data_IF_550079411571
#
_entry.id   IF_550079411571
#
_cell.length_a   1.000
_cell.length_b   1.000
_cell.length_c   1.000
_cell.angle_alpha   90.00
_cell.angle_beta   90.00
_cell.angle_gamma   90.00
#
_symmetry.space_group_name_H-M   'P 1'
#
loop_
_entity.id
_entity.type
_entity.pdbx_description
1 polymer ?
2 polymer ?
3 non-polymer ?
4 non-polymer ?
5 non-polymer ?
6 water ?
#
# COMPACT_ATOMS: atom_id res chain seq x y z
N UNK A 1 19.97 6.34 -12.23
CA UNK A 1 20.76 6.63 -11.04
C UNK A 1 21.86 5.60 -10.82
N UNK A 2 22.04 5.19 -9.55
CA UNK A 2 23.15 4.36 -9.13
C UNK A 2 23.07 2.96 -9.69
N UNK A 3 21.85 2.53 -10.07
CA UNK A 3 21.65 1.23 -10.66
C UNK A 3 21.68 1.24 -12.18
N UNK A 4 22.01 2.40 -12.77
CA UNK A 4 22.00 2.53 -14.21
C UNK A 4 22.94 1.60 -14.96
N UNK A 5 24.03 1.21 -14.30
CA UNK A 5 25.01 0.36 -14.94
C UNK A 5 24.74 -1.12 -14.77
N UNK A 6 23.74 -1.50 -13.98
CA UNK A 6 23.47 -2.90 -13.74
C UNK A 6 22.40 -3.43 -14.67
N UNK A 7 22.61 -4.63 -15.22
CA UNK A 7 21.58 -5.27 -16.03
C UNK A 7 20.25 -5.40 -15.31
N UNK A 8 19.16 -5.26 -16.06
CA UNK A 8 17.84 -5.47 -15.52
C UNK A 8 17.76 -6.82 -14.80
N UNK A 9 18.21 -7.88 -15.48
CA UNK A 9 18.04 -9.20 -14.89
C UNK A 9 18.84 -9.35 -13.61
N UNK A 10 20.00 -8.71 -13.55
CA UNK A 10 20.83 -8.72 -12.35
C UNK A 10 20.18 -7.96 -11.20
N UNK A 11 19.49 -6.87 -11.51
CA UNK A 11 18.73 -6.12 -10.51
C UNK A 11 17.62 -6.98 -9.93
N UNK A 12 16.90 -7.70 -10.81
CA UNK A 12 15.84 -8.59 -10.35
C UNK A 12 16.40 -9.71 -9.49
N UNK A 13 17.51 -10.32 -9.95
CA UNK A 13 18.15 -11.38 -9.19
C UNK A 13 18.55 -10.88 -7.80
N UNK A 14 19.17 -9.68 -7.78
CA UNK A 14 19.62 -9.13 -6.50
C UNK A 14 18.46 -8.70 -5.60
N UNK A 15 17.35 -8.23 -6.19
CA UNK A 15 16.17 -7.99 -5.39
C UNK A 15 15.71 -9.24 -4.66
N UNK A 16 15.73 -10.40 -5.35
CA UNK A 16 15.32 -11.65 -4.74
C UNK A 16 16.28 -12.05 -3.62
N UNK A 17 17.58 -11.84 -3.83
CA UNK A 17 18.57 -12.11 -2.79
C UNK A 17 18.36 -11.21 -1.57
N UNK A 18 18.11 -9.93 -1.84
CA UNK A 18 17.89 -8.96 -0.78
C UNK A 18 16.65 -9.35 0.03
N UNK A 19 15.61 -9.85 -0.64
CA UNK A 19 14.42 -10.30 0.06
C UNK A 19 14.78 -11.45 1.02
N UNK A 20 15.55 -12.41 0.52
CA UNK A 20 15.98 -13.54 1.34
C UNK A 20 16.79 -13.11 2.56
N UNK A 21 17.59 -12.06 2.36
CA UNK A 21 18.43 -11.52 3.41
C UNK A 21 17.74 -10.49 4.29
N UNK A 22 16.45 -10.23 4.02
CA UNK A 22 15.66 -9.23 4.75
C UNK A 22 16.32 -7.85 4.69
N UNK A 23 16.88 -7.54 3.51
CA UNK A 23 17.54 -6.29 3.22
C UNK A 23 16.61 -5.47 2.34
N UNK A 24 15.55 -4.93 2.95
CA UNK A 24 14.48 -4.35 2.15
C UNK A 24 14.82 -3.00 1.52
N UNK A 25 15.68 -2.19 2.15
CA UNK A 25 16.13 -0.97 1.51
C UNK A 25 16.91 -1.28 0.23
N UNK A 26 17.79 -2.27 0.30
CA UNK A 26 18.51 -2.70 -0.88
C UNK A 26 17.53 -3.23 -1.93
N UNK A 27 16.58 -4.05 -1.50
CA UNK A 27 15.59 -4.63 -2.39
C UNK A 27 14.85 -3.53 -3.14
N UNK A 28 14.45 -2.47 -2.41
CA UNK A 28 13.72 -1.37 -3.02
C UNK A 28 14.60 -0.65 -4.05
N UNK A 29 15.87 -0.39 -3.70
CA UNK A 29 16.78 0.25 -4.61
C UNK A 29 17.00 -0.57 -5.87
N UNK A 30 17.13 -1.90 -5.74
CA UNK A 30 17.27 -2.75 -6.90
C UNK A 30 16.02 -2.66 -7.77
N UNK A 31 14.83 -2.71 -7.15
CA UNK A 31 13.61 -2.71 -7.94
C UNK A 31 13.34 -1.32 -8.57
N UNK A 32 13.70 -0.23 -7.88
CA UNK A 32 13.65 1.08 -8.51
C UNK A 32 14.52 1.10 -9.76
N UNK A 33 15.74 0.56 -9.64
CA UNK A 33 16.61 0.45 -10.77
C UNK A 33 16.00 -0.35 -11.91
N UNK A 34 15.33 -1.45 -11.56
CA UNK A 34 14.69 -2.27 -12.58
C UNK A 34 13.57 -1.50 -13.27
N UNK A 35 12.74 -0.80 -12.50
CA UNK A 35 11.66 -0.02 -13.10
C UNK A 35 12.25 1.02 -14.05
N UNK A 36 13.33 1.68 -13.63
CA UNK A 36 13.92 2.74 -14.42
C UNK A 36 14.57 2.26 -15.72
N UNK A 37 14.69 0.94 -15.92
CA UNK A 37 15.07 0.43 -17.22
C UNK A 37 14.04 0.71 -18.32
N UNK A 38 12.81 1.00 -17.90
CA UNK A 38 11.78 1.44 -18.81
C UNK A 38 10.86 0.35 -19.36
N UNK A 39 11.17 -0.91 -19.11
CA UNK A 39 10.34 -2.00 -19.54
C UNK A 39 9.21 -2.17 -18.53
N UNK A 40 8.08 -2.70 -18.99
CA UNK A 40 7.03 -3.11 -18.10
C UNK A 40 7.49 -4.23 -17.15
N UNK A 41 6.80 -4.37 -16.02
CA UNK A 41 7.10 -5.39 -15.04
C UNK A 41 6.12 -6.54 -15.14
N UNK A 42 6.62 -7.76 -14.99
CA UNK A 42 5.78 -8.92 -14.90
C UNK A 42 5.08 -8.88 -13.55
N UNK A 43 4.15 -9.95 -13.30
CA UNK A 43 3.45 -10.09 -12.00
C UNK A 43 4.49 -10.33 -10.89
N UNK A 44 5.52 -11.28 -11.15
CA UNK A 44 6.47 -11.54 -10.10
C UNK A 44 7.28 -10.28 -9.79
N UNK A 45 7.60 -9.49 -10.81
CA UNK A 45 8.44 -8.32 -10.60
C UNK A 45 7.65 -7.24 -9.87
N UNK A 46 6.35 -7.12 -10.18
CA UNK A 46 5.50 -6.21 -9.44
C UNK A 46 5.44 -6.62 -7.96
N UNK A 47 5.41 -7.92 -7.70
CA UNK A 47 5.44 -8.41 -6.32
C UNK A 47 6.73 -8.00 -5.63
N UNK A 48 7.87 -8.11 -6.32
CA UNK A 48 9.12 -7.69 -5.71
C UNK A 48 9.13 -6.20 -5.36
N UNK A 49 8.63 -5.39 -6.28
CA UNK A 49 8.55 -3.96 -6.07
C UNK A 49 7.69 -3.68 -4.85
N UNK A 50 6.51 -4.33 -4.81
CA UNK A 50 5.57 -4.15 -3.73
C UNK A 50 6.14 -4.52 -2.37
N UNK A 51 6.72 -5.72 -2.28
CA UNK A 51 7.26 -6.21 -1.03
C UNK A 51 8.35 -5.27 -0.51
N UNK A 52 9.21 -4.82 -1.42
CA UNK A 52 10.35 -4.02 -1.00
C UNK A 52 9.88 -2.72 -0.36
N UNK A 53 9.05 -1.98 -1.09
CA UNK A 53 8.63 -0.67 -0.59
C UNK A 53 7.66 -0.80 0.57
N UNK A 54 6.83 -1.84 0.60
CA UNK A 54 5.94 -2.01 1.73
C UNK A 54 6.73 -2.20 3.02
N UNK A 55 7.80 -3.00 2.95
CA UNK A 55 8.61 -3.23 4.13
C UNK A 55 9.34 -1.95 4.55
N UNK A 56 9.87 -1.20 3.58
CA UNK A 56 10.57 0.03 3.93
C UNK A 56 9.58 1.00 4.57
N UNK A 57 8.46 1.29 3.91
CA UNK A 57 7.55 2.29 4.43
C UNK A 57 6.88 1.77 5.71
N UNK A 58 6.71 0.45 5.82
CA UNK A 58 6.10 -0.12 7.00
C UNK A 58 6.94 0.16 8.25
N UNK A 59 8.25 0.06 8.11
CA UNK A 59 9.12 0.37 9.24
C UNK A 59 9.05 1.85 9.59
N UNK A 60 8.98 2.70 8.55
CA UNK A 60 8.89 4.13 8.78
C UNK A 60 7.58 4.51 9.46
N UNK A 61 6.48 3.92 9.02
CA UNK A 61 5.18 4.18 9.61
C UNK A 61 5.16 3.74 11.07
N UNK A 62 5.72 2.56 11.36
CA UNK A 62 5.76 2.10 12.72
C UNK A 62 6.57 3.07 13.59
N UNK A 63 7.72 3.53 13.09
CA UNK A 63 8.57 4.45 13.83
C UNK A 63 7.87 5.79 14.04
N UNK A 64 7.21 6.27 12.99
CA UNK A 64 6.48 7.52 13.06
C UNK A 64 5.40 7.46 14.12
N UNK A 65 4.68 6.34 14.19
CA UNK A 65 3.61 6.20 15.17
C UNK A 65 4.16 6.23 16.59
N UNK A 66 5.31 5.57 16.82
CA UNK A 66 5.93 5.60 18.14
C UNK A 66 6.26 7.04 18.53
N UNK A 67 6.89 7.77 17.60
CA UNK A 67 7.35 9.12 17.89
C UNK A 67 6.18 10.10 18.04
N UNK A 68 5.16 9.94 17.20
CA UNK A 68 3.98 10.79 17.29
C UNK A 68 3.28 10.60 18.64
N UNK A 69 3.24 9.36 19.13
CA UNK A 69 2.63 9.09 20.42
C UNK A 69 3.39 9.77 21.55
N UNK A 70 4.73 9.70 21.50
CA UNK A 70 5.57 10.36 22.49
C UNK A 70 5.35 11.87 22.43
N UNK A 71 5.26 12.39 21.21
CA UNK A 71 5.04 13.81 21.01
C UNK A 71 3.71 14.28 21.56
N UNK A 72 2.65 13.52 21.29
CA UNK A 72 1.33 13.84 21.81
C UNK A 72 1.34 13.85 23.34
N UNK A 73 1.98 12.86 23.94
CA UNK A 73 2.07 12.79 25.39
C UNK A 73 2.81 14.00 25.96
N UNK A 74 3.85 14.46 25.24
CA UNK A 74 4.61 15.63 25.66
C UNK A 74 3.75 16.88 25.74
N UNK A 75 2.65 16.91 24.98
CA UNK A 75 1.80 18.09 24.89
C UNK A 75 0.53 18.05 25.74
N UNK A 76 0.45 17.07 26.66
CA UNK A 76 -0.67 17.00 27.60
C UNK A 76 -0.53 18.07 28.69
N UNK A 78 0.29 18.59 32.48
CA UNK A 78 1.18 18.01 33.48
C UNK A 78 2.55 17.58 32.97
N UNK A 79 2.72 17.55 31.63
CA UNK A 79 3.97 17.12 31.02
C UNK A 79 5.07 18.16 31.20
N UNK A 80 6.28 17.69 31.52
CA UNK A 80 7.44 18.56 31.67
C UNK A 80 7.99 18.89 30.28
N UNK A 81 8.38 20.15 30.09
CA UNK A 81 8.99 20.60 28.86
C UNK A 81 10.33 19.91 28.61
N UNK A 82 10.49 19.29 27.43
CA UNK A 82 11.73 18.61 27.10
C UNK A 82 12.44 19.19 25.88
N UNK A 83 11.94 20.32 25.38
CA UNK A 83 12.57 20.97 24.25
C UNK A 83 12.08 20.43 22.91
N UNK A 84 12.76 20.82 21.83
CA UNK A 84 12.29 20.54 20.48
C UNK A 84 12.63 19.17 19.90
N UNK A 85 13.34 18.34 20.67
CA UNK A 85 13.92 17.15 20.08
C UNK A 85 12.91 16.10 19.60
N UNK A 86 11.85 15.87 20.37
CA UNK A 86 10.84 14.91 19.96
C UNK A 86 10.22 15.33 18.62
N UNK A 87 9.82 16.59 18.53
CA UNK A 87 9.24 17.10 17.29
C UNK A 87 10.24 16.99 16.15
N UNK A 88 11.48 17.42 16.40
CA UNK A 88 12.49 17.37 15.35
C UNK A 88 12.67 15.96 14.82
N UNK A 89 12.74 14.99 15.72
CA UNK A 89 13.03 13.65 15.28
C UNK A 89 11.82 13.02 14.60
N UNK A 90 10.61 13.31 15.10
CA UNK A 90 9.41 12.88 14.41
C UNK A 90 9.38 13.48 13.01
N UNK A 91 9.71 14.76 12.90
CA UNK A 91 9.78 15.41 11.60
C UNK A 91 10.80 14.76 10.66
N UNK A 92 11.94 14.34 11.21
CA UNK A 92 12.98 13.69 10.42
C UNK A 92 12.44 12.39 9.83
N UNK A 93 11.81 11.58 10.68
CA UNK A 93 11.28 10.30 10.23
C UNK A 93 10.15 10.57 9.23
N UNK A 94 9.31 11.56 9.53
CA UNK A 94 8.20 11.90 8.65
C UNK A 94 8.68 12.29 7.26
N UNK A 95 9.74 13.10 7.21
CA UNK A 95 10.26 13.57 5.94
C UNK A 95 10.80 12.40 5.13
N UNK A 96 11.47 11.46 5.81
CA UNK A 96 11.99 10.30 5.13
C UNK A 96 10.85 9.44 4.59
N UNK A 97 9.79 9.25 5.40
CA UNK A 97 8.62 8.49 4.98
C UNK A 97 7.99 9.13 3.74
N UNK A 98 7.80 10.45 3.80
CA UNK A 98 7.23 11.17 2.68
C UNK A 98 8.11 10.98 1.44
N UNK A 99 9.41 10.98 1.65
CA UNK A 99 10.33 10.77 0.54
C UNK A 99 10.16 9.43 -0.16
N UNK A 100 9.98 8.38 0.62
CA UNK A 100 9.74 7.05 0.08
C UNK A 100 8.42 7.05 -0.68
N UNK A 101 7.37 7.60 -0.08
CA UNK A 101 6.09 7.68 -0.78
C UNK A 101 6.23 8.42 -2.10
N UNK A 102 6.94 9.55 -2.09
CA UNK A 102 7.11 10.33 -3.30
C UNK A 102 7.89 9.54 -4.35
N UNK A 103 8.85 8.73 -3.90
CA UNK A 103 9.63 7.91 -4.81
C UNK A 103 8.72 6.89 -5.49
N UNK A 104 7.87 6.21 -4.72
CA UNK A 104 6.99 5.22 -5.29
C UNK A 104 6.01 5.89 -6.24
N UNK A 105 5.40 7.01 -5.80
CA UNK A 105 4.43 7.70 -6.65
C UNK A 105 5.09 8.16 -7.94
N UNK A 106 6.35 8.57 -7.85
CA UNK A 106 7.12 8.97 -9.00
C UNK A 106 7.32 7.83 -10.02
N UNK A 107 7.65 6.64 -9.52
CA UNK A 107 7.76 5.47 -10.40
C UNK A 107 6.44 5.16 -11.07
N UNK A 108 5.35 5.29 -10.31
CA UNK A 108 4.03 4.99 -10.84
C UNK A 108 3.68 6.00 -11.94
N UNK A 109 4.04 7.26 -11.72
CA UNK A 109 3.72 8.31 -12.67
C UNK A 109 4.68 8.36 -13.85
N UNK A 110 5.85 7.74 -13.71
CA UNK A 110 6.91 7.79 -14.71
C UNK A 110 7.62 6.45 -14.87
N UNK A 111 6.98 5.46 -15.55
CA UNK A 111 5.78 5.60 -16.34
C UNK A 111 4.96 4.32 -16.20
N UNK A 112 4.94 3.74 -15.00
CA UNK A 112 4.32 2.44 -14.85
C UNK A 112 2.82 2.43 -15.18
N UNK A 113 2.08 3.38 -14.62
CA UNK A 113 0.64 3.40 -14.81
C UNK A 113 0.29 3.62 -16.29
N UNK A 114 0.93 4.60 -16.93
CA UNK A 114 0.51 4.91 -18.27
C UNK A 114 0.74 3.76 -19.26
N UNK A 115 1.71 2.87 -18.98
CA UNK A 115 1.97 1.77 -19.87
C UNK A 115 1.21 0.51 -19.48
N UNK A 116 0.52 0.53 -18.33
CA UNK A 116 -0.20 -0.64 -17.86
C UNK A 116 -1.59 -0.72 -18.46
N UNK A 117 -1.79 -1.73 -19.30
CA UNK A 117 -3.05 -1.87 -20.02
C UNK A 117 -3.85 -3.12 -19.68
N UNK A 118 -3.21 -4.09 -19.04
CA UNK A 118 -3.91 -5.28 -18.59
C UNK A 118 -4.52 -4.98 -17.24
N UNK A 119 -5.62 -5.63 -16.94
CA UNK A 119 -6.31 -5.36 -15.69
C UNK A 119 -5.42 -5.62 -14.48
N UNK A 120 -4.68 -6.74 -14.46
CA UNK A 120 -3.87 -7.05 -13.29
C UNK A 120 -2.84 -5.96 -13.03
N UNK A 121 -2.12 -5.54 -14.07
CA UNK A 121 -1.13 -4.51 -13.89
C UNK A 121 -1.74 -3.16 -13.52
N UNK A 122 -2.77 -2.75 -14.25
CA UNK A 122 -3.31 -1.42 -14.03
C UNK A 122 -3.95 -1.32 -12.64
N UNK A 123 -4.73 -2.33 -12.25
CA UNK A 123 -5.35 -2.34 -10.94
C UNK A 123 -4.29 -2.36 -9.85
N UNK A 124 -3.26 -3.21 -10.01
CA UNK A 124 -2.20 -3.25 -9.01
C UNK A 124 -1.56 -1.88 -8.83
N UNK A 125 -1.19 -1.21 -9.94
CA UNK A 125 -0.49 0.06 -9.83
C UNK A 125 -1.37 1.15 -9.26
N UNK A 126 -2.65 1.16 -9.64
CA UNK A 126 -3.56 2.15 -9.10
C UNK A 126 -3.82 1.93 -7.60
N UNK A 127 -3.92 0.66 -7.21
CA UNK A 127 -3.98 0.35 -5.79
C UNK A 127 -2.74 0.87 -5.07
N UNK A 128 -1.58 0.66 -5.67
CA UNK A 128 -0.33 1.10 -5.06
C UNK A 128 -0.36 2.62 -4.90
N UNK A 129 -0.80 3.32 -5.95
CA UNK A 129 -0.92 4.77 -5.89
C UNK A 129 -1.82 5.19 -4.73
N UNK A 130 -2.98 4.54 -4.61
CA UNK A 130 -3.86 4.80 -3.48
C UNK A 130 -3.18 4.58 -2.14
N UNK A 131 -2.49 3.45 -2.02
CA UNK A 131 -1.82 3.10 -0.78
C UNK A 131 -0.79 4.15 -0.36
N UNK A 132 0.04 4.61 -1.31
CA UNK A 132 1.11 5.53 -0.93
C UNK A 132 0.55 6.93 -0.68
N UNK A 133 -0.51 7.35 -1.37
CA UNK A 133 -1.20 8.55 -0.95
C UNK A 133 -1.82 8.38 0.43
N UNK A 134 -2.35 7.20 0.73
CA UNK A 134 -2.89 6.95 2.05
C UNK A 134 -1.81 7.08 3.12
N UNK A 135 -0.61 6.55 2.86
CA UNK A 135 0.46 6.71 3.83
C UNK A 135 0.85 8.18 4.00
N UNK A 136 0.85 8.95 2.90
CA UNK A 136 1.04 10.40 3.01
C UNK A 136 -0.05 11.04 3.86
N UNK A 137 -1.28 10.56 3.69
CA UNK A 137 -2.40 11.11 4.43
C UNK A 137 -2.31 10.84 5.93
N UNK A 138 -1.72 9.70 6.30
CA UNK A 138 -1.56 9.34 7.69
C UNK A 138 -0.77 10.38 8.47
N UNK A 139 0.15 11.08 7.80
CA UNK A 139 1.02 12.02 8.47
C UNK A 139 0.73 13.47 8.10
N UNK A 140 -0.25 13.67 7.23
CA UNK A 140 -0.58 15.01 6.77
C UNK A 140 -1.42 15.74 7.82
N UNK A 141 -1.14 17.05 7.96
CA UNK A 141 -1.91 17.92 8.84
C UNK A 141 -2.22 19.29 8.24
N UNK A 142 -1.61 19.61 7.10
CA UNK A 142 -1.56 20.99 6.63
C UNK A 142 -2.63 21.34 5.61
N UNK A 143 -2.33 22.37 4.79
CA UNK A 143 -3.23 22.85 3.76
C UNK A 143 -3.57 21.77 2.74
N UNK A 144 -2.74 20.71 2.70
CA UNK A 144 -2.78 19.73 1.64
C UNK A 144 -3.40 18.39 2.02
N UNK A 145 -3.77 18.19 3.30
CA UNK A 145 -4.30 16.91 3.74
C UNK A 145 -5.54 16.50 2.94
N UNK A 146 -6.43 17.46 2.71
CA UNK A 146 -7.63 17.16 1.95
C UNK A 146 -7.27 16.70 0.54
N UNK A 147 -6.30 17.37 -0.10
CA UNK A 147 -5.96 17.02 -1.47
C UNK A 147 -5.28 15.65 -1.51
N UNK A 148 -4.47 15.33 -0.49
CA UNK A 148 -3.84 14.03 -0.44
C UNK A 148 -4.90 12.93 -0.31
N UNK A 149 -5.86 13.14 0.59
CA UNK A 149 -6.95 12.21 0.75
C UNK A 149 -7.69 12.03 -0.56
N UNK A 150 -7.95 13.14 -1.27
CA UNK A 150 -8.69 13.02 -2.50
C UNK A 150 -7.88 12.26 -3.55
N UNK A 151 -6.57 12.48 -3.57
CA UNK A 151 -5.70 11.73 -4.48
C UNK A 151 -5.74 10.23 -4.20
N UNK A 152 -5.69 9.85 -2.92
CA UNK A 152 -5.83 8.44 -2.60
C UNK A 152 -7.17 7.89 -3.08
N UNK A 153 -8.23 8.59 -2.71
CA UNK A 153 -9.58 8.20 -3.10
C UNK A 153 -9.70 7.98 -4.61
N UNK A 154 -9.20 8.94 -5.39
CA UNK A 154 -9.32 8.91 -6.83
C UNK A 154 -8.60 7.70 -7.44
N UNK A 155 -7.41 7.39 -6.91
CA UNK A 155 -6.65 6.25 -7.39
C UNK A 155 -7.39 4.95 -7.06
N UNK A 156 -7.83 4.80 -5.81
CA UNK A 156 -8.55 3.61 -5.42
C UNK A 156 -9.84 3.43 -6.23
N UNK A 157 -10.54 4.53 -6.48
CA UNK A 157 -11.80 4.46 -7.19
C UNK A 157 -11.58 4.01 -8.64
N UNK A 158 -10.53 4.55 -9.29
CA UNK A 158 -10.23 4.10 -10.64
C UNK A 158 -9.89 2.61 -10.66
N UNK A 159 -9.10 2.18 -9.67
CA UNK A 159 -8.74 0.78 -9.57
C UNK A 159 -9.99 -0.07 -9.36
N UNK A 160 -10.89 0.39 -8.47
CA UNK A 160 -12.12 -0.33 -8.17
C UNK A 160 -12.94 -0.49 -9.45
N UNK A 161 -13.07 0.59 -10.21
CA UNK A 161 -13.92 0.55 -11.39
C UNK A 161 -13.40 -0.49 -12.39
N UNK A 162 -12.07 -0.50 -12.61
CA UNK A 162 -11.50 -1.47 -13.52
C UNK A 162 -11.66 -2.90 -12.98
N UNK A 163 -11.39 -3.09 -11.68
CA UNK A 163 -11.41 -4.42 -11.11
C UNK A 163 -12.80 -5.04 -11.20
N UNK A 164 -13.84 -4.23 -10.97
CA UNK A 164 -15.19 -4.73 -11.03
C UNK A 164 -15.57 -5.16 -12.44
N UNK A 165 -15.05 -4.44 -13.45
CA UNK A 165 -15.39 -4.71 -14.83
C UNK A 165 -14.62 -5.91 -15.38
N UNK A 166 -13.36 -6.04 -14.93
CA UNK A 166 -12.39 -6.90 -15.62
C UNK A 166 -11.91 -8.15 -14.88
N UNK A 167 -12.17 -8.24 -13.57
CA UNK A 167 -11.65 -9.32 -12.75
C UNK A 167 -12.78 -10.03 -12.02
N UNK A 168 -12.64 -11.33 -11.74
CA UNK A 168 -13.63 -12.03 -10.92
C UNK A 168 -13.56 -11.53 -9.49
N UNK A 169 -14.64 -11.67 -8.71
CA UNK A 169 -14.67 -11.16 -7.35
C UNK A 169 -13.69 -11.80 -6.38
N UNK A 170 -13.14 -12.96 -6.76
CA UNK A 170 -12.14 -13.66 -5.96
C UNK A 170 -10.70 -13.33 -6.35
N UNK A 171 -10.50 -12.51 -7.39
CA UNK A 171 -9.14 -12.18 -7.80
C UNK A 171 -8.37 -11.55 -6.65
N UNK A 172 -7.19 -12.04 -6.25
CA UNK A 172 -6.50 -11.50 -5.09
C UNK A 172 -6.18 -10.01 -5.16
N UNK A 173 -5.87 -9.51 -6.35
CA UNK A 173 -5.59 -8.10 -6.50
C UNK A 173 -6.87 -7.31 -6.24
N UNK A 174 -7.99 -7.75 -6.83
CA UNK A 174 -9.26 -7.11 -6.56
C UNK A 174 -9.61 -7.11 -5.08
N UNK A 175 -9.39 -8.26 -4.43
CA UNK A 175 -9.68 -8.38 -3.02
C UNK A 175 -8.79 -7.48 -2.17
N UNK A 176 -7.49 -7.47 -2.46
CA UNK A 176 -6.57 -6.66 -1.69
C UNK A 176 -6.85 -5.17 -1.86
N UNK A 177 -7.23 -4.80 -3.09
CA UNK A 177 -7.64 -3.43 -3.34
C UNK A 177 -8.85 -3.06 -2.49
N UNK A 178 -9.87 -3.91 -2.50
CA UNK A 178 -11.06 -3.61 -1.73
C UNK A 178 -10.76 -3.54 -0.24
N UNK A 179 -9.91 -4.46 0.25
CA UNK A 179 -9.47 -4.41 1.64
C UNK A 179 -8.84 -3.05 1.95
N UNK A 180 -7.88 -2.63 1.12
CA UNK A 180 -7.18 -1.40 1.41
C UNK A 180 -8.07 -0.17 1.27
N UNK A 181 -8.97 -0.18 0.28
CA UNK A 181 -9.87 0.95 0.13
C UNK A 181 -10.81 1.01 1.34
N UNK A 182 -11.23 -0.14 1.87
CA UNK A 182 -12.04 -0.14 3.07
C UNK A 182 -11.27 0.46 4.26
N UNK A 183 -9.98 0.12 4.38
CA UNK A 183 -9.15 0.72 5.43
C UNK A 183 -9.05 2.23 5.23
N UNK A 184 -8.87 2.68 3.98
CA UNK A 184 -8.92 4.10 3.66
C UNK A 184 -10.19 4.75 4.21
N UNK A 185 -11.34 4.14 3.90
CA UNK A 185 -12.58 4.73 4.34
C UNK A 185 -12.66 4.84 5.86
N UNK A 186 -12.23 3.79 6.56
CA UNK A 186 -12.37 3.74 8.00
C UNK A 186 -11.36 4.64 8.71
N UNK A 187 -10.10 4.55 8.28
CA UNK A 187 -8.99 5.13 9.01
C UNK A 187 -8.63 6.55 8.58
N UNK A 188 -8.92 6.87 7.31
CA UNK A 188 -8.50 8.14 6.72
C UNK A 188 -9.66 9.08 6.42
N UNK A 189 -10.73 8.54 5.82
CA UNK A 189 -11.82 9.35 5.27
C UNK A 189 -12.98 9.54 6.25
N UNK A 190 -12.83 9.04 7.46
CA UNK A 190 -13.86 9.19 8.48
C UNK A 190 -15.21 8.69 7.98
N UNK A 191 -15.16 7.55 7.27
CA UNK A 191 -16.34 6.95 6.65
C UNK A 191 -16.47 5.51 7.06
N UNK A 192 -16.68 5.21 8.37
CA UNK A 192 -16.73 3.81 8.81
C UNK A 192 -17.85 3.00 8.16
N UNK A 193 -18.99 3.64 7.91
CA UNK A 193 -20.09 2.92 7.28
C UNK A 193 -19.74 2.51 5.86
N UNK A 194 -19.07 3.39 5.10
CA UNK A 194 -18.63 3.05 3.76
C UNK A 194 -17.64 1.90 3.83
N UNK A 195 -16.74 1.95 4.81
CA UNK A 195 -15.77 0.88 5.02
C UNK A 195 -16.42 -0.48 5.25
N UNK A 196 -17.38 -0.50 6.18
CA UNK A 196 -18.09 -1.71 6.52
C UNK A 196 -18.87 -2.25 5.32
N UNK A 197 -19.56 -1.35 4.63
CA UNK A 197 -20.33 -1.76 3.46
C UNK A 197 -19.44 -2.39 2.40
N UNK A 198 -18.32 -1.73 2.10
CA UNK A 198 -17.41 -2.27 1.10
C UNK A 198 -16.87 -3.62 1.54
N UNK A 199 -16.47 -3.75 2.80
CA UNK A 199 -15.89 -5.01 3.25
C UNK A 199 -16.90 -6.15 3.17
N UNK A 200 -18.14 -5.85 3.59
CA UNK A 200 -19.22 -6.84 3.58
C UNK A 200 -19.53 -7.29 2.16
N UNK A 201 -19.78 -6.34 1.25
CA UNK A 201 -20.11 -6.66 -0.13
C UNK A 201 -18.98 -7.43 -0.80
N UNK A 202 -17.75 -6.99 -0.56
CA UNK A 202 -16.60 -7.68 -1.14
C UNK A 202 -16.54 -9.12 -0.66
N UNK A 203 -16.69 -9.31 0.65
CA UNK A 203 -16.60 -10.65 1.22
C UNK A 203 -17.67 -11.55 0.61
N UNK A 204 -18.90 -11.03 0.56
CA UNK A 204 -20.04 -11.82 0.14
C UNK A 204 -19.95 -12.21 -1.34
N UNK A 205 -19.46 -11.31 -2.17
CA UNK A 205 -19.37 -11.59 -3.60
C UNK A 205 -18.22 -12.57 -3.84
N UNK A 206 -17.15 -12.46 -3.06
CA UNK A 206 -16.06 -13.43 -3.17
C UNK A 206 -16.52 -14.82 -2.72
N UNK A 207 -17.24 -14.88 -1.59
CA UNK A 207 -17.75 -16.16 -1.11
C UNK A 207 -18.51 -16.91 -2.20
N UNK A 208 -19.36 -16.16 -2.92
CA UNK A 208 -20.20 -16.74 -3.95
C UNK A 208 -19.44 -17.22 -5.18
N UNK A 209 -18.17 -16.83 -5.33
CA UNK A 209 -17.37 -17.19 -6.50
C UNK A 209 -16.30 -18.23 -6.19
N UNK A 210 -16.17 -18.61 -4.92
CA UNK A 210 -15.13 -19.55 -4.52
C UNK A 210 -15.26 -20.91 -5.22
N UNK A 211 -16.48 -21.29 -5.56
CA UNK A 211 -16.73 -22.58 -6.18
C UNK A 211 -16.07 -22.76 -7.54
N UNK A 212 -15.69 -21.66 -8.18
CA UNK A 212 -15.08 -21.68 -9.51
C UNK A 212 -13.58 -21.94 -9.50
N UNK A 213 -13.01 -21.95 -8.29
CA UNK A 213 -11.57 -21.89 -8.12
C UNK A 213 -10.95 -23.27 -7.90
N UNK A 214 -9.70 -23.40 -8.37
CA UNK A 214 -8.85 -24.50 -7.97
C UNK A 214 -8.50 -24.40 -6.48
N UNK A 215 -7.94 -25.48 -5.94
CA UNK A 215 -7.53 -25.53 -4.56
C UNK A 215 -6.54 -24.40 -4.24
N UNK A 216 -5.57 -24.17 -5.13
CA UNK A 216 -4.56 -23.15 -4.89
C UNK A 216 -5.13 -21.74 -4.93
N UNK A 217 -6.02 -21.47 -5.91
CA UNK A 217 -6.64 -20.17 -6.00
C UNK A 217 -7.58 -19.91 -4.82
N UNK A 218 -8.28 -20.97 -4.40
CA UNK A 218 -9.11 -20.89 -3.21
C UNK A 218 -8.32 -20.45 -1.98
N UNK A 219 -7.12 -21.01 -1.81
CA UNK A 219 -6.28 -20.64 -0.67
C UNK A 219 -5.98 -19.15 -0.71
N UNK A 220 -5.60 -18.65 -1.89
CA UNK A 220 -5.22 -17.26 -2.03
C UNK A 220 -6.38 -16.32 -1.70
N UNK A 221 -7.55 -16.58 -2.30
CA UNK A 221 -8.69 -15.72 -2.09
C UNK A 221 -9.18 -15.74 -0.63
N UNK A 222 -9.26 -16.93 -0.03
CA UNK A 222 -9.79 -17.03 1.33
C UNK A 222 -8.88 -16.33 2.35
N UNK A 223 -7.57 -16.30 2.11
CA UNK A 223 -6.70 -15.56 3.01
C UNK A 223 -7.12 -14.10 3.13
N UNK A 224 -7.33 -13.43 2.00
CA UNK A 224 -7.69 -12.02 2.02
C UNK A 224 -9.10 -11.85 2.57
N UNK A 225 -10.00 -12.78 2.26
CA UNK A 225 -11.34 -12.72 2.79
C UNK A 225 -11.32 -12.73 4.31
N UNK A 226 -10.38 -13.47 4.90
CA UNK A 226 -10.31 -13.52 6.34
C UNK A 226 -9.91 -12.16 6.91
N UNK A 227 -9.05 -11.44 6.18
CA UNK A 227 -8.69 -10.09 6.62
C UNK A 227 -9.87 -9.12 6.58
N UNK A 228 -10.72 -9.22 5.55
CA UNK A 228 -11.95 -8.47 5.51
C UNK A 228 -12.78 -8.78 6.75
N UNK A 229 -12.90 -10.07 7.06
CA UNK A 229 -13.69 -10.50 8.20
C UNK A 229 -13.06 -9.98 9.51
N UNK A 230 -11.73 -10.00 9.59
CA UNK A 230 -11.07 -9.51 10.79
C UNK A 230 -11.39 -8.04 11.02
N UNK A 231 -11.38 -7.24 9.96
CA UNK A 231 -11.69 -5.83 10.07
C UNK A 231 -13.17 -5.64 10.42
N UNK A 232 -14.06 -6.40 9.78
CA UNK A 232 -15.48 -6.27 10.10
C UNK A 232 -15.72 -6.54 11.58
N UNK A 233 -15.02 -7.55 12.13
CA UNK A 233 -15.11 -7.86 13.55
C UNK A 233 -14.61 -6.72 14.43
N UNK A 234 -13.49 -6.11 14.01
CA UNK A 234 -12.93 -4.98 14.71
C UNK A 234 -13.89 -3.79 14.66
N UNK A 235 -14.52 -3.58 13.49
CA UNK A 235 -15.29 -2.38 13.24
C UNK A 235 -16.75 -2.42 13.70
N UNK A 236 -17.25 -3.61 14.01
CA UNK A 236 -18.63 -3.79 14.44
C UNK A 236 -18.68 -4.51 15.79
N UNK B 1 -7.23 -0.54 18.28
CA UNK B 1 -6.42 -1.38 17.41
C UNK B 1 -6.60 -0.99 15.95
N UNK B 2 -5.50 -1.01 15.19
CA UNK B 2 -5.52 -0.56 13.81
C UNK B 2 -6.11 -1.62 12.88
N UNK B 3 -6.79 -1.11 11.87
CA UNK B 3 -7.30 -1.96 10.80
C UNK B 3 -6.16 -2.66 10.07
N UNK B 4 -6.45 -3.86 9.56
CA UNK B 4 -5.48 -4.62 8.79
C UNK B 4 -5.62 -4.30 7.30
N UNK B 6 -3.64 -5.02 3.31
CA UNK B 6 -3.13 -6.19 2.62
C UNK B 6 -1.69 -6.44 3.06
N UNK B 7 -1.35 -7.67 3.49
CA UNK B 7 0.03 -7.99 3.87
C UNK B 7 0.89 -8.30 2.66
N UNK B 8 2.21 -8.43 2.89
CA UNK B 8 3.09 -9.02 1.90
C UNK B 8 2.84 -10.52 1.74
N UNK B 9 3.00 -11.02 0.52
CA UNK B 9 2.86 -12.44 0.25
C UNK B 9 3.95 -12.92 -0.67
#
# INVERSE_FOLDING_TARGET
GAMGSMERASLIQKAKLAEQAERYEDMAAFMKGAVEKGEELSCEERNLLSVAYKNVVGGQRAAWRVLSSIEQKSNEEGSEEKGPEVREYREKVETELQGVCDTVLGLLDSHLIKEAGDAESRVFYLKMKGDYYRYLAEVATGDDKKRIIDSARSAYQEAMDISKKEMPPTNPIRLGLALNFSVFHYEIANSPEEAISLAKTTFDEAMADLHTLSEDSYKDSTLIMQLLRDNLTLWT
QRSTXTPNV
#
